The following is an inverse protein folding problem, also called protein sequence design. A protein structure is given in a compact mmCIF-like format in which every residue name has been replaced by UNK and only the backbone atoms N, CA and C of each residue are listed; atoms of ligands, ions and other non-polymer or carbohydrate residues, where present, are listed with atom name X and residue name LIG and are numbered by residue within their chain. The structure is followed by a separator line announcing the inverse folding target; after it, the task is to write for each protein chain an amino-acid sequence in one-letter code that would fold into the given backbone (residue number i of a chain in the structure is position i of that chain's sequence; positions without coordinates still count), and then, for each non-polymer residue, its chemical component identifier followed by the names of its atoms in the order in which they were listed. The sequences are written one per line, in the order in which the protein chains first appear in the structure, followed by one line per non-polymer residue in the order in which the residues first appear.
data_IF_505282096277
#
_entry.id   IF_505282096277
#
_cell.length_a   1.000
_cell.length_b   1.000
_cell.length_c   1.000
_cell.angle_alpha   90.00
_cell.angle_beta   90.00
_cell.angle_gamma   90.00
#
_symmetry.space_group_name_H-M   'P 1'
#
loop_
_entity.id
_entity.type
_entity.pdbx_description
1 polymer ?
#
# COMPACT_ATOMS: atom_id res chain seq x y z
N UNK A 1 13.90 3.34 9.05
CA UNK A 1 13.45 2.17 9.87
C UNK A 1 13.08 2.44 10.93
N UNK A 2 13.84 3.85 11.64
CA UNK A 2 13.25 4.64 12.63
C UNK A 2 12.11 4.94 12.20
N UNK A 3 10.87 4.10 11.34
CA UNK A 3 9.84 4.63 11.22
C UNK A 3 8.83 3.89 11.20
N UNK A 4 9.20 2.16 11.42
CA UNK A 4 7.63 1.67 11.89
C UNK A 4 7.42 1.39 13.45
N UNK A 5 8.33 1.61 14.24
CA UNK A 5 8.24 1.78 16.29
C UNK A 5 8.04 3.72 15.95
N UNK A 6 8.39 4.76 14.99
CA UNK A 6 7.55 5.80 14.97
C UNK A 6 5.91 6.00 14.64
N UNK A 7 5.92 5.43 13.75
CA UNK A 7 4.82 5.58 13.19
C UNK A 7 3.94 5.23 13.92
N UNK A 8 3.96 3.63 14.58
CA UNK A 8 2.85 3.33 15.66
C UNK A 8 2.81 4.35 16.56
N UNK A 9 3.61 5.38 17.14
CA UNK A 9 3.50 6.66 18.29
C UNK A 9 2.84 7.67 17.24
N UNK A 10 3.46 7.69 16.01
CA UNK A 10 2.61 8.76 14.98
C UNK A 10 1.18 8.61 14.74
N UNK A 11 0.47 7.56 14.53
CA UNK A 11 -0.58 7.42 14.33
C UNK A 11 -1.87 7.27 15.48
N UNK A 12 -1.38 7.33 16.46
CA UNK A 12 -1.92 7.34 17.85
C UNK A 12 -2.09 9.05 17.81
N UNK A 13 -1.24 10.06 17.23
CA UNK A 13 -1.14 11.20 17.34
C UNK A 13 -2.34 12.09 16.80
N UNK A 14 -2.45 10.97 15.22
CA UNK A 14 -3.52 11.60 14.44
C UNK A 14 -4.60 11.37 14.65
N UNK A 15 -5.61 10.43 15.17
CA UNK A 15 -6.56 10.19 15.56
C UNK A 15 -7.41 11.41 16.69
N UNK A 16 -6.42 12.37 17.43
CA UNK A 16 -6.86 13.04 18.75
C UNK A 16 -7.05 14.41 17.85
N UNK A 17 -6.51 14.73 16.59
CA UNK A 17 -6.94 16.09 16.18
C UNK A 17 -8.26 16.29 15.69
N UNK A 18 -9.22 15.88 15.22
CA UNK A 18 -10.47 16.10 14.81
C UNK A 18 -11.79 16.05 15.78
N UNK A 19 -11.30 15.94 16.97
CA UNK A 19 -12.96 16.64 17.98
C UNK A 19 -12.48 17.82 18.59
N UNK A 20 -12.81 18.72 17.71
CA UNK A 20 -13.52 20.38 18.35
C UNK A 20 -14.41 20.99 17.43
N UNK A 21 -15.53 21.05 17.24
CA UNK A 21 -16.09 21.93 16.37
C UNK A 21 -17.01 22.65 16.83
N UNK A 22 -16.61 24.09 17.19
CA UNK A 22 -17.35 25.62 17.06
C UNK A 22 -16.20 27.05 16.64
N UNK A 23 -16.65 27.86 16.17
CA UNK A 23 -17.25 28.28 16.39
C UNK A 23 -17.03 29.22 15.12
N UNK A 24 -18.11 29.95 13.73
CA UNK A 24 -18.02 30.76 12.88
C UNK A 24 -18.09 31.71 13.79
N UNK A 25 -18.05 33.14 13.00
CA UNK A 25 -19.03 33.86 11.93
C UNK A 25 -17.74 35.07 11.28
N UNK A 26 -18.47 35.08 9.70
CA UNK A 26 -18.40 35.88 9.06
C UNK A 26 -17.23 36.64 8.18
N UNK A 27 -16.87 36.58 7.06
CA UNK A 27 -17.30 37.60 6.16
C UNK A 27 -16.00 37.23 5.12
N UNK A 28 -16.32 37.37 3.94
CA UNK A 28 -16.16 38.28 2.46
C UNK A 28 -16.58 37.10 1.22
N UNK A 29 -17.45 37.96 0.48
CA UNK A 29 -17.60 37.65 -0.75
C UNK A 29 -16.51 38.08 -1.74
N UNK A 30 -16.26 37.44 -3.15
CA UNK A 30 -16.06 37.68 -4.34
C UNK A 30 -14.37 37.84 -4.70
N UNK A 31 -14.27 37.47 -5.94
CA UNK A 31 -14.93 36.93 -7.59
C UNK A 31 -14.10 36.23 -8.38
N UNK A 32 -14.75 35.99 -9.25
CA UNK A 32 -14.54 34.92 -10.15
C UNK A 32 -13.82 35.71 -11.17
N UNK A 33 -12.49 35.81 -12.13
CA UNK A 33 -12.50 35.77 -13.39
C UNK A 33 -11.48 35.71 -13.94
N UNK A 34 -11.50 35.15 -15.47
CA UNK A 34 -10.73 34.36 -16.50
C UNK A 34 -9.38 35.13 -17.30
N UNK A 35 -8.75 34.56 -18.24
CA UNK A 35 -8.67 34.71 -19.38
C UNK A 35 -6.98 35.35 -19.74
N UNK A 36 -6.59 34.87 -20.88
CA UNK A 36 -5.68 34.98 -21.94
C UNK A 36 -4.04 34.99 -22.01
N UNK A 37 -3.26 34.80 -23.06
CA UNK A 37 -2.52 34.20 -23.01
C UNK A 37 -1.55 35.15 -24.27
N UNK A 38 -0.06 35.25 -24.14
CA UNK A 38 0.54 35.52 -24.84
C UNK A 38 0.97 36.81 -26.21
N UNK A 39 1.54 37.66 -26.30
CA UNK A 39 2.68 37.54 -26.05
C UNK A 39 3.80 38.84 -26.13
N UNK A 40 5.78 39.03 -25.76
CA UNK A 40 6.50 39.54 -26.65
C UNK A 40 7.37 39.84 -25.77
N UNK A 41 9.08 39.88 -26.24
CA UNK A 41 10.52 39.56 -25.42
C UNK A 41 10.94 41.34 -25.68
N UNK A 42 11.35 41.85 -24.52
CA UNK A 42 12.39 42.27 -24.54
C UNK A 42 13.32 42.73 -23.33
N UNK A 43 14.05 41.79 -23.21
CA UNK A 43 15.64 42.49 -22.69
C UNK A 43 15.86 43.97 -21.52
N UNK A 44 16.59 43.15 -20.56
CA UNK A 44 17.79 43.95 -19.75
C UNK A 44 17.73 44.41 -18.09
N UNK A 45 18.34 43.60 -17.23
CA UNK A 45 19.54 44.43 -17.45
C UNK A 45 19.42 44.01 -15.52
N UNK A 46 20.08 43.58 -14.74
CA UNK A 46 20.93 44.02 -13.42
C UNK A 46 20.72 43.31 -12.50
N UNK A 47 21.78 42.29 -11.21
CA UNK A 47 21.78 42.17 -9.93
C UNK A 47 21.16 40.96 -9.29
N UNK A 48 21.37 39.91 -9.08
CA UNK A 48 21.06 39.03 -7.96
C UNK A 48 22.36 38.84 -7.44
N UNK A 49 22.56 38.88 -5.98
CA UNK A 49 24.26 38.38 -5.57
C UNK A 49 23.62 36.73 -5.09
N UNK A 50 24.91 36.03 -5.43
CA UNK A 50 24.74 34.53 -5.21
C UNK A 50 24.87 34.41 -3.25
N UNK A 51 23.17 33.92 -2.89
CA UNK A 51 23.46 33.65 -1.78
C UNK A 51 24.51 32.24 -1.42
N UNK A 52 24.99 31.83 -0.14
CA UNK A 52 25.75 30.92 -0.18
C UNK A 52 24.96 29.42 0.01
N UNK A 53 25.20 28.47 -0.61
CA UNK A 53 24.86 26.85 -0.41
C UNK A 53 25.15 26.38 0.57
N UNK A 54 24.46 26.13 1.57
CA UNK A 54 24.63 25.15 3.04
C UNK A 54 25.19 23.58 2.40
N UNK A 55 26.00 23.32 2.86
CA UNK A 55 26.54 21.78 2.29
C UNK A 55 25.62 20.76 2.92
N UNK A 56 24.93 20.20 2.08
CA UNK A 56 23.90 19.03 1.82
C UNK A 56 24.47 17.95 2.46
N UNK A 57 24.16 17.66 3.82
CA UNK A 57 24.22 16.27 4.56
C UNK A 57 24.02 15.07 3.74
N UNK A 58 25.26 14.75 3.18
CA UNK A 58 24.98 13.13 2.41
C UNK A 58 24.78 12.47 2.91
N UNK A 59 23.19 11.88 3.78
CA UNK A 59 22.95 10.93 4.40
C UNK A 59 23.04 9.49 3.11
N UNK A 60 24.35 8.81 3.91
CA UNK A 60 24.47 7.45 2.71
C UNK A 60 23.03 6.54 2.92
N UNK A 61 22.83 6.05 1.98
CA UNK A 61 21.76 4.99 1.76
C UNK A 61 21.87 3.55 2.63
N UNK A 62 20.98 3.93 3.45
CA UNK A 62 21.05 2.66 4.60
C UNK A 62 21.17 0.90 3.57
N UNK A 63 21.42 0.38 4.05
CA UNK A 63 21.90 -1.22 3.49
C UNK A 63 20.29 -1.94 3.84
N UNK A 64 19.84 -2.69 3.09
CA UNK A 64 19.04 -3.49 2.96
C UNK A 64 19.03 -4.75 4.47
N UNK A 65 18.46 -4.52 5.64
CA UNK A 65 18.84 -5.38 6.68
C UNK A 65 18.28 -6.57 6.31
N UNK A 66 18.53 -7.49 6.78
CA UNK A 66 18.28 -8.99 6.85
C UNK A 66 16.53 -8.85 8.15
N UNK A 67 15.71 -10.06 7.31
CA UNK A 67 14.33 -9.78 8.67
C UNK A 67 14.94 -10.06 10.15
N UNK A 68 15.85 -10.75 9.97
CA UNK A 68 16.27 -10.85 11.97
C UNK A 68 17.59 -9.86 12.26
N UNK A 69 17.82 -9.33 11.17
CA UNK A 69 18.56 -7.95 11.53
C UNK A 69 17.61 -6.87 12.26
N UNK A 70 15.89 -7.14 11.84
CA UNK A 70 14.97 -6.18 11.63
C UNK A 70 14.29 -6.05 12.89
N UNK A 71 14.56 -7.30 13.16
CA UNK A 71 13.48 -8.02 14.73
C UNK A 71 14.49 -7.24 15.59
N UNK A 72 15.53 -7.43 15.47
CA UNK A 72 16.90 -7.41 16.61
C UNK A 72 16.79 -6.25 16.61
N UNK A 73 16.59 -4.63 15.58
CA UNK A 73 16.74 -3.14 15.76
C UNK A 73 15.07 -2.88 17.10
N UNK A 74 14.03 -3.65 16.32
CA UNK A 74 13.04 -3.32 16.93
C UNK A 74 12.96 -3.75 18.23
N UNK A 75 13.68 -5.01 18.77
CA UNK A 75 13.07 -5.30 20.16
C UNK A 75 13.94 -3.86 21.08
N UNK A 76 15.48 -3.72 20.39
CA UNK A 76 16.03 -2.46 21.11
C UNK A 76 15.87 -1.10 21.22
N UNK A 77 14.87 -1.09 19.80
CA UNK A 77 14.13 0.41 19.69
C UNK A 77 13.14 0.28 20.71
N UNK A 78 12.17 -1.06 21.31
CA UNK A 78 11.53 -1.58 22.01
C UNK A 78 11.85 -0.86 23.69
N UNK A 79 13.23 -1.51 23.79
CA UNK A 79 13.93 -1.55 25.35
C UNK A 79 13.95 0.00 25.40
N UNK A 80 14.74 0.21 24.42
CA UNK A 80 14.72 2.27 24.28
C UNK A 80 13.76 3.13 24.78
N UNK A 81 12.49 2.60 24.70
CA UNK A 81 10.98 3.17 24.43
C UNK A 81 10.64 3.06 25.71
N UNK A 82 10.86 1.91 26.58
CA UNK A 82 10.62 1.81 27.75
C UNK A 82 11.47 2.91 28.95
N UNK A 83 12.30 3.01 28.45
CA UNK A 83 12.86 3.98 29.63
C UNK A 83 12.81 5.57 29.40
N UNK A 84 11.63 5.81 27.87
CA UNK A 84 10.94 7.18 28.12
C UNK A 84 9.54 6.76 28.54
N UNK A 85 9.19 7.06 30.17
CA UNK A 85 8.02 7.30 30.38
C UNK A 85 6.74 7.56 29.22
N UNK A 86 6.76 8.92 28.96
CA UNK A 86 6.24 9.43 28.01
C UNK A 86 6.01 9.12 26.80
N UNK A 87 6.98 8.41 26.16
CA UNK A 87 6.36 7.89 24.53
C UNK A 87 6.24 6.24 24.82
N UNK A 88 6.68 5.94 26.34
CA UNK A 88 6.39 3.87 26.51
C UNK A 88 4.43 4.35 26.85
N UNK A 89 4.00 5.58 27.89
CA UNK A 89 2.82 5.48 27.79
C UNK A 89 2.19 5.90 26.90
N UNK A 90 2.77 6.56 25.80
CA UNK A 90 1.79 6.20 24.06
C UNK A 90 1.36 5.21 24.19
N UNK A 91 2.86 4.43 23.48
CA UNK A 91 2.74 3.15 22.76
C UNK A 91 1.57 2.09 23.58
N UNK A 92 1.91 2.30 25.01
CA UNK A 92 0.37 1.79 26.02
C UNK A 92 -0.73 2.03 25.67
N UNK A 93 -0.92 3.45 25.56
CA UNK A 93 -2.48 3.89 24.74
C UNK A 93 -2.44 3.19 23.83
N UNK A 94 -1.60 2.93 22.74
CA UNK A 94 -2.33 2.55 21.47
C UNK A 94 -2.42 0.95 21.78
N UNK A 95 -1.74 0.17 22.50
CA UNK A 95 -2.19 -1.16 22.96
C UNK A 95 -3.05 -1.18 23.48
N UNK A 96 -3.34 -0.29 24.06
CA UNK A 96 -4.80 -0.34 24.79
C UNK A 96 -6.22 -0.21 23.85
N UNK A 97 -6.24 0.78 23.05
CA UNK A 97 -6.97 0.49 21.98
C UNK A 97 -7.03 -0.43 21.04
N UNK A 98 -5.88 -0.70 20.50
CA UNK A 98 -5.91 -1.96 19.76
C UNK A 98 -6.78 -3.61 20.43
N UNK A 99 -6.38 -3.18 21.99
CA UNK A 99 -7.45 -4.44 22.48
C UNK A 99 -8.55 -4.39 22.55
N UNK A 100 -8.85 -2.79 23.14
CA UNK A 100 -10.26 -2.57 23.06
C UNK A 100 -11.46 -2.88 21.99
N UNK A 101 -10.30 -2.24 20.68
CA UNK A 101 -11.07 -2.47 19.35
C UNK A 101 -10.97 -3.77 19.18
N UNK A 102 -10.15 -4.56 19.75
CA UNK A 102 -10.52 -6.14 19.42
C UNK A 102 -10.95 -7.27 20.54
N UNK A 103 -11.98 -6.71 21.01
CA UNK A 103 -13.18 -7.16 21.90
C UNK A 103 -11.92 -7.74 23.29
N UNK A 104 -10.51 -7.29 23.23
CA UNK A 104 -10.13 -8.13 24.87
C UNK A 104 -10.58 -7.06 25.99
N UNK A 105 -11.13 -6.15 25.81
CA UNK A 105 -11.64 -5.07 26.81
C UNK A 105 -10.51 -4.72 27.22
N UNK A 106 -10.34 -2.95 27.41
CA UNK A 106 -9.46 -1.90 27.41
C UNK A 106 -10.27 -1.06 27.52
N UNK A 107 -10.33 -0.33 28.85
CA UNK A 107 -11.05 1.08 29.58
C UNK A 107 -10.37 1.24 31.06
N UNK A 108 -10.12 2.38 31.34
CA UNK A 108 -9.82 3.88 30.92
C UNK A 108 -8.45 3.40 29.90
N UNK A 109 -8.62 4.62 28.96
CA UNK A 109 -7.04 4.28 27.65
C UNK A 109 -6.27 5.10 28.66
N UNK A 110 -5.73 4.91 29.60
CA UNK A 110 -4.39 5.56 30.48
C UNK A 110 -3.16 5.45 29.80
N UNK A 111 -2.66 4.50 29.22
CA UNK A 111 -1.71 4.37 28.89
C UNK A 111 -0.65 3.66 29.66
N UNK A 112 -0.88 2.95 30.99
CA UNK A 112 -0.38 2.07 32.00
C UNK A 112 -0.38 0.63 31.59
N UNK A 113 0.66 -0.04 31.96
CA UNK A 113 0.79 -1.34 31.91
C UNK A 113 0.26 -1.73 33.14
N UNK A 114 -1.31 -1.85 33.82
CA UNK A 114 -1.72 -2.02 34.85
C UNK A 114 -2.20 -3.80 34.76
N UNK A 115 -2.75 -4.22 35.97
CA UNK A 115 -3.28 -5.41 35.50
C UNK A 115 -4.31 -6.07 35.04
N UNK A 116 -5.24 -5.16 34.84
CA UNK A 116 -6.29 -5.14 33.16
C UNK A 116 -5.80 -5.05 31.84
N UNK A 117 -4.81 -4.33 31.34
CA UNK A 117 -4.15 -4.02 30.48
C UNK A 117 -3.21 -5.76 30.22
N UNK A 118 -2.64 -6.01 31.38
CA UNK A 118 -1.89 -7.15 31.62
C UNK A 118 -2.49 -8.49 31.23
N UNK A 119 -3.84 -8.42 31.71
CA UNK A 119 -4.81 -9.24 31.29
C UNK A 119 -5.61 -9.83 29.92
N UNK A 120 -5.68 -8.31 29.19
CA UNK A 120 -5.73 -8.26 28.18
C UNK A 120 -5.04 -8.98 27.29
N UNK A 121 -3.98 -8.01 27.51
CA UNK A 121 -2.78 -8.81 26.58
C UNK A 121 -2.43 -10.02 26.11
N UNK A 122 -2.53 -10.96 27.70
CA UNK A 122 -2.06 -12.36 28.41
C UNK A 122 -3.25 -13.07 27.39
N UNK A 123 -4.90 -12.47 27.44
CA UNK A 123 -5.96 -13.06 26.87
C UNK A 123 -5.48 -12.93 25.12
N UNK A 124 -5.05 -11.96 24.50
CA UNK A 124 -4.84 -11.64 22.78
C UNK A 124 -3.32 -12.39 22.83
N UNK A 125 -2.48 -12.37 23.29
CA UNK A 125 -1.25 -13.56 23.22
C UNK A 125 -1.64 -14.99 22.77
N UNK A 126 -2.66 -15.29 23.91
CA UNK A 126 -2.88 -17.21 24.32
C UNK A 126 -3.94 -17.17 23.06
N UNK A 127 -4.70 -16.42 22.47
CA UNK A 127 -5.55 -16.29 21.00
C UNK A 127 -4.73 -16.23 19.96
N UNK A 128 -3.87 -15.75 19.43
CA UNK A 128 -3.46 -15.81 18.25
C UNK A 128 -1.63 -16.59 18.52
N UNK A 129 -1.59 -17.81 19.90
CA UNK A 129 -0.78 -18.64 20.14
C UNK A 129 0.70 -18.13 20.39
N UNK A 130 0.82 -16.97 20.87
CA UNK A 130 2.00 -16.68 21.52
C UNK A 130 2.11 -16.55 23.29
N UNK A 131 3.48 -16.22 23.46
CA UNK A 131 3.33 -17.09 25.14
C UNK A 131 2.69 -15.85 25.81
N UNK A 132 1.21 -16.21 26.70
CA UNK A 132 1.04 -15.07 27.77
C UNK A 132 1.72 -14.65 28.90
N UNK A 133 2.53 -13.53 28.21
CA UNK A 133 3.88 -13.10 29.05
C UNK A 133 2.58 -11.53 30.12
N UNK A 134 1.61 -11.21 29.33
CA UNK A 134 0.93 -9.49 29.57
C UNK A 134 1.83 -8.65 29.57
N UNK A 135 2.74 -8.85 29.13
CA UNK A 135 3.78 -7.46 28.68
C UNK A 135 3.79 -7.34 27.02
N UNK A 136 4.00 -6.26 26.69
CA UNK A 136 4.38 -5.81 25.32
C UNK A 136 5.92 -6.51 24.37
N UNK A 137 5.43 -6.95 23.65
CA UNK A 137 6.83 -7.38 23.07
C UNK A 137 7.01 -6.78 21.55
N UNK A 138 8.20 -7.25 20.59
CA UNK A 138 8.21 -7.07 19.46
C UNK A 138 6.85 -7.79 18.61
N UNK A 139 6.64 -8.63 18.67
CA UNK A 139 6.05 -10.00 17.88
C UNK A 139 4.60 -9.00 18.60
N UNK A 140 4.41 -9.22 19.52
CA UNK A 140 2.72 -8.84 20.27
C UNK A 140 2.51 -7.42 19.47
N UNK A 141 3.70 -6.49 19.70
CA UNK A 141 3.44 -5.04 18.69
C UNK A 141 3.11 -5.52 17.07
N UNK A 142 3.51 -6.25 16.69
CA UNK A 142 3.57 -6.33 15.36
C UNK A 142 2.29 -7.24 14.54
N UNK A 143 1.58 -8.09 15.46
CA UNK A 143 0.74 -8.82 15.35
C UNK A 143 0.00 -7.91 15.83
N UNK A 144 -0.78 -7.09 16.49
CA UNK A 144 -1.79 -5.98 17.32
C UNK A 144 -2.09 -5.02 15.66
N UNK A 145 -0.57 -4.75 15.27
CA UNK A 145 -1.17 -3.86 14.08
C UNK A 145 -1.42 -4.89 13.08
N UNK A 146 -1.00 -5.62 12.17
CA UNK A 146 -1.27 -6.40 11.40
C UNK A 146 -2.72 -6.82 11.34
N UNK A 147 -3.27 -6.83 12.72
CA UNK A 147 -4.59 -7.39 12.71
C UNK A 147 -5.31 -5.81 13.15
N UNK A 148 -4.72 -4.99 13.33
CA UNK A 148 -5.81 -3.65 12.62
C UNK A 148 -5.50 -2.89 11.75
N UNK A 149 -4.65 -3.09 10.77
CA UNK A 149 -4.92 -3.21 9.32
C UNK A 149 -5.76 -3.94 8.47
N UNK A 150 -5.76 -5.47 8.80
CA UNK A 150 -6.89 -6.23 8.44
C UNK A 150 -8.12 -5.90 8.98
N UNK A 151 -8.27 -4.73 10.60
CA UNK A 151 -9.75 -4.67 10.34
C UNK A 151 -9.99 -2.88 9.62
N UNK A 152 -9.08 -2.64 9.38
CA UNK A 152 -8.98 -0.85 8.68
C UNK A 152 -8.65 -1.34 6.52
N UNK A 153 -8.68 -2.51 6.67
CA UNK A 153 -8.21 -2.38 5.05
C UNK A 153 -9.90 -2.30 4.29
N UNK A 154 -9.64 -1.48 3.05
CA UNK A 154 -10.28 -1.19 2.32
C UNK A 154 -10.59 -2.06 1.09
N UNK A 155 -11.95 -2.44 0.96
CA UNK A 155 -12.20 -3.68 -0.42
C UNK A 155 -13.00 -2.42 -1.15
N UNK A 156 -12.62 -1.56 -1.90
CA UNK A 156 -13.76 -1.45 -3.01
C UNK A 156 -13.96 -2.22 -3.93
N UNK A 157 -15.24 -1.90 -4.30
CA UNK A 157 -16.18 -2.64 -5.56
C UNK A 157 -15.02 -2.43 -6.46
N UNK A 158 -14.69 -3.61 -7.60
CA UNK A 158 -13.52 -3.35 -8.45
C UNK A 158 -14.46 -3.62 -9.64
N UNK A 159 -13.86 -3.28 -10.82
CA UNK A 159 -15.16 -3.26 -12.14
C UNK A 159 -14.83 -4.48 -13.47
N UNK A 160 -16.20 -4.54 -13.31
CA UNK A 160 -16.90 -5.90 -14.08
C UNK A 160 -15.70 -5.71 -15.34
N UNK A 161 -14.96 -7.26 -15.86
CA UNK A 161 -14.27 -7.98 -16.67
C UNK A 161 -15.18 -7.17 -18.12
N UNK A 162 -14.75 -6.50 -19.00
CA UNK A 162 -15.22 -6.11 -20.14
C UNK A 162 -13.91 -6.21 -21.33
N UNK A 163 -14.54 -6.51 -22.51
CA UNK A 163 -13.89 -6.69 -23.84
C UNK A 163 -14.55 -6.42 -24.85
N UNK A 164 -13.66 -5.55 -25.45
CA UNK A 164 -13.94 -5.46 -26.90
C UNK A 164 -13.35 -5.78 -27.89
N UNK A 165 -13.70 -6.80 -28.84
CA UNK A 165 -12.72 -7.89 -29.73
C UNK A 165 -13.25 -7.61 -31.27
N UNK A 166 -14.30 -7.07 -31.28
CA UNK A 166 -14.87 -6.74 -32.89
C UNK A 166 -14.07 -6.53 -33.96
N UNK A 167 -13.07 -5.84 -33.80
CA UNK A 167 -11.90 -5.22 -34.57
C UNK A 167 -10.51 -6.37 -34.07
N UNK A 168 -10.22 -7.24 -34.00
CA UNK A 168 -9.08 -7.92 -33.87
C UNK A 168 -8.06 -7.54 -34.57
N UNK A 169 -8.32 -6.98 -35.82
CA UNK A 169 -7.57 -6.93 -36.55
C UNK A 169 -6.83 -5.42 -36.84
N UNK A 170 -7.63 -4.57 -36.00
CA UNK A 170 -6.91 -3.47 -35.73
C UNK A 170 -6.92 -3.04 -34.14
N UNK A 171 -7.69 -3.34 -33.52
CA UNK A 171 -8.07 -2.68 -32.27
C UNK A 171 -8.48 -3.62 -31.04
N UNK A 172 -7.85 -4.05 -29.81
CA UNK A 172 -8.31 -4.79 -28.75
C UNK A 172 -8.68 -3.74 -27.57
N UNK A 173 -9.89 -3.57 -26.89
CA UNK A 173 -9.99 -2.70 -26.02
C UNK A 173 -10.23 -3.98 -24.46
N UNK A 174 -9.64 -4.43 -23.65
CA UNK A 174 -10.06 -4.93 -22.36
C UNK A 174 -9.47 -4.15 -21.21
N UNK A 175 -10.57 -4.63 -20.37
CA UNK A 175 -10.18 -3.73 -18.82
C UNK A 175 -10.99 -5.00 -17.88
N UNK A 176 -10.25 -5.20 -16.47
CA UNK A 176 -10.15 -6.14 -15.29
C UNK A 176 -9.61 -5.51 -14.27
N UNK A 177 -9.32 -6.14 -13.27
CA UNK A 177 -8.40 -6.21 -12.31
C UNK A 177 -7.46 -7.53 -12.30
N UNK A 178 -6.01 -7.23 -11.68
CA UNK A 178 -5.07 -7.85 -11.29
C UNK A 178 -5.08 -9.43 -10.49
N UNK A 179 -5.10 -10.10 -10.83
CA UNK A 179 -5.08 -11.38 -9.75
C UNK A 179 -3.63 -12.01 -9.95
N UNK A 180 -3.09 -12.50 -8.80
CA UNK A 180 -1.29 -13.19 -8.93
C UNK A 180 -2.13 -14.82 -8.90
N UNK A 181 -1.83 -15.22 -9.82
CA UNK A 181 -1.88 -16.50 -10.28
C UNK A 181 -1.48 -17.32 -8.96
N UNK A 182 -0.31 -17.25 -8.45
CA UNK A 182 0.04 -18.05 -7.09
C UNK A 182 0.52 -16.91 -6.34
N UNK A 183 0.00 -17.63 -4.82
CA UNK A 183 0.92 -16.73 -3.60
C UNK A 183 -0.55 -15.54 -3.47
N UNK A 184 -0.53 -14.43 -2.57
CA UNK A 184 -1.73 -13.91 -1.93
C UNK A 184 -1.30 -12.33 -2.90
N UNK A 185 -3.12 -12.35 -2.76
CA UNK A 185 -3.56 -11.12 -3.64
C UNK A 185 -4.15 -9.92 -3.12
N UNK A 186 -3.33 -9.89 -1.34
CA UNK A 186 -3.91 -9.54 -0.64
C UNK A 186 -3.45 -7.63 -0.37
N UNK A 187 -2.67 -7.19 -0.75
CA UNK A 187 -1.88 -6.21 -0.48
C UNK A 187 -1.80 -4.67 -1.38
N UNK A 188 -2.20 -5.17 -2.65
CA UNK A 188 -2.46 -4.20 -3.67
C UNK A 188 -3.68 -4.67 -4.50
N UNK A 189 -4.34 -3.62 -4.48
CA UNK A 189 -5.44 -3.87 -5.46
C UNK A 189 -5.61 -2.99 -6.77
N UNK A 190 -5.34 -4.01 -8.09
CA UNK A 190 -5.01 -3.12 -9.11
C UNK A 190 -6.15 -3.39 -10.29
N UNK A 191 -6.63 -2.42 -10.87
CA UNK A 191 -7.64 -2.70 -12.07
C UNK A 191 -6.94 -1.77 -13.50
N UNK A 192 -7.04 -2.63 -14.92
CA UNK A 192 -6.25 -2.25 -15.40
C UNK A 192 -7.19 -1.69 -16.99
N UNK A 193 -7.05 -0.89 -17.53
CA UNK A 193 -8.05 -0.95 -19.34
C UNK A 193 -6.65 -0.59 -20.07
N UNK A 194 -6.52 -2.30 -20.79
CA UNK A 194 -5.76 -1.95 -21.52
C UNK A 194 -5.95 -1.86 -23.09
N UNK A 195 -5.17 -1.26 -23.97
CA UNK A 195 -5.58 -0.91 -25.78
C UNK A 195 -5.18 -1.38 -26.46
N UNK A 196 -4.70 -1.94 -27.03
CA UNK A 196 -3.64 -2.51 -28.21
C UNK A 196 -4.41 -2.35 -29.19
N UNK A 197 -3.10 -1.40 -29.91
CA UNK A 197 -3.42 -0.83 -31.50
C UNK A 197 -2.37 -1.17 -32.36
N UNK A 198 -2.88 -2.24 -33.62
CA UNK A 198 -2.20 -2.94 -34.25
C UNK A 198 -0.94 -2.33 -35.29
N UNK A 199 -1.87 -1.01 -35.73
CA UNK A 199 -1.21 0.16 -36.49
C UNK A 199 0.09 0.84 -35.94
N UNK A 200 0.16 0.66 -34.47
CA UNK A 200 1.39 1.45 -33.79
C UNK A 200 1.99 0.27 -33.66
N UNK A 201 1.51 -0.68 -33.44
CA UNK A 201 2.48 -1.86 -32.80
C UNK A 201 2.67 -1.84 -31.37
N UNK A 202 1.42 -1.60 -30.42
CA UNK A 202 2.11 -1.21 -29.20
C UNK A 202 0.37 -1.67 -28.62
N UNK A 203 0.19 -2.21 -27.11
CA UNK A 203 -0.38 -2.09 -26.21
C UNK A 203 -0.08 -1.08 -24.80
N UNK A 204 -0.91 -0.43 -24.66
CA UNK A 204 -1.00 0.66 -23.20
C UNK A 204 -1.67 -0.12 -21.89
N UNK A 205 -1.40 -0.21 -21.25
CA UNK A 205 -2.04 -0.92 -20.03
C UNK A 205 -1.97 0.48 -19.13
N UNK A 206 -3.47 0.90 -18.65
CA UNK A 206 -3.31 2.40 -17.57
C UNK A 206 -4.18 1.10 -16.26
N UNK A 207 -3.05 1.26 -15.40
CA UNK A 207 -3.46 0.51 -14.08
C UNK A 207 -3.70 1.67 -13.18
N UNK A 208 -4.72 2.01 -12.11
CA UNK A 208 -5.03 2.46 -11.15
C UNK A 208 -5.14 1.20 -9.62
N UNK A 209 -4.02 1.59 -9.05
CA UNK A 209 -3.58 0.61 -7.79
C UNK A 209 -4.11 1.24 -6.41
N UNK A 210 -4.85 0.28 -5.65
CA UNK A 210 -5.64 1.15 -4.57
C UNK A 210 -4.45 0.65 -3.16
N UNK A 211 -3.11 1.26 -3.01
CA UNK A 211 -2.16 1.09 -1.66
C UNK A 211 -2.78 0.86 -0.11
N UNK A 212 -2.99 -0.04 0.19
CA UNK A 212 -3.72 -0.32 1.46
C UNK A 212 -2.41 -0.07 2.53
N UNK A 213 -1.90 1.60 3.23
CA UNK A 213 -1.63 1.96 4.00
C UNK A 213 -2.72 2.14 5.46
N UNK A 214 -2.24 2.93 6.01
CA UNK A 214 -2.87 3.80 7.20
C UNK A 214 -3.67 4.88 6.49
N UNK A 215 -3.06 5.65 5.62
CA UNK A 215 -4.01 6.17 4.63
C UNK A 215 -3.88 5.37 3.32
N UNK A 216 -5.10 5.00 2.72
CA UNK A 216 -4.97 4.30 1.57
C UNK A 216 -5.09 5.22 0.61
N UNK A 217 -4.07 4.99 -0.14
CA UNK A 217 -3.66 5.88 -1.22
C UNK A 217 -3.87 5.53 -2.79
N UNK A 218 -4.16 6.29 -3.58
CA UNK A 218 -4.16 6.20 -5.13
C UNK A 218 -3.17 5.74 -5.88
N UNK A 219 -2.59 5.18 -6.51
CA UNK A 219 -1.45 5.33 -7.67
C UNK A 219 -1.90 4.89 -9.15
N UNK A 220 -1.65 5.60 -9.95
CA UNK A 220 -1.80 5.00 -11.40
C UNK A 220 -0.39 5.46 -12.10
N UNK A 221 -0.62 4.20 -12.92
CA UNK A 221 0.72 4.30 -13.71
C UNK A 221 0.38 3.67 -14.87
N UNK A 222 0.82 3.99 -16.54
CA UNK A 222 0.81 3.57 -17.69
C UNK A 222 1.72 3.24 -18.12
N UNK A 223 1.50 1.76 -18.42
CA UNK A 223 2.76 0.64 -19.47
C UNK A 223 2.52 0.40 -21.08
N UNK A 224 3.53 0.79 -21.55
CA UNK A 224 3.24 0.97 -23.04
C UNK A 224 4.45 -0.48 -23.25
N UNK A 225 3.74 -1.26 -23.76
CA UNK A 225 4.47 -2.53 -24.19
C UNK A 225 4.48 -2.59 -25.68
N UNK A 226 5.90 -3.10 -26.31
CA UNK A 226 5.60 -2.82 -27.76
C UNK A 226 5.32 -4.34 -28.12
N UNK A 227 4.43 -4.32 -29.17
CA UNK A 227 3.40 -5.83 -29.63
C UNK A 227 4.86 -6.57 -30.16
N UNK A 228 5.23 -7.65 -30.27
CA UNK A 228 6.11 -8.56 -31.00
C UNK A 228 5.37 -9.88 -31.58
N UNK A 229 4.21 -9.80 -31.50
CA UNK A 229 3.12 -10.76 -32.42
C UNK A 229 1.28 -10.38 -32.05
N UNK A 230 1.18 -10.53 -33.33
CA UNK A 230 -0.44 -10.26 -33.14
C UNK A 230 -0.88 -10.84 -34.18
N UNK A 231 -1.85 -12.38 -34.20
CA UNK A 231 -2.20 -12.85 -34.60
C UNK A 231 -3.27 -13.08 -34.18
N UNK A 232 -4.46 -14.66 -35.34
CA UNK A 232 -5.72 -14.95 -35.08
C UNK A 232 -5.73 -15.05 -33.37
N UNK A 233 -5.03 -15.68 -32.87
CA UNK A 233 -5.26 -16.48 -31.62
C UNK A 233 -4.36 -15.29 -30.17
N UNK A 234 -3.40 -14.73 -30.56
CA UNK A 234 -3.25 -13.98 -29.73
C UNK A 234 -2.30 -12.66 -29.76
N UNK A 235 -1.84 -11.77 -28.93
CA UNK A 235 -1.05 -10.45 -28.95
C UNK A 235 0.07 -11.32 -27.63
N UNK A 236 1.42 -11.05 -28.03
CA UNK A 236 2.46 -10.95 -27.21
C UNK A 236 3.24 -9.93 -27.27
N UNK A 237 3.82 -9.47 -26.34
CA UNK A 237 4.68 -8.03 -26.22
C UNK A 237 5.72 -8.25 -26.35
N UNK A 238 7.21 -7.73 -26.35
CA UNK A 238 8.70 -7.33 -25.98
C UNK A 238 8.49 -7.72 -24.55
N UNK A 239 9.29 -8.10 -23.83
CA UNK A 239 9.80 -7.30 -22.34
C UNK A 239 9.77 -5.95 -22.06
N UNK A 240 8.75 -5.86 -21.24
CA UNK A 240 8.89 -4.16 -20.94
C UNK A 240 9.62 -3.86 -19.47
N UNK A 241 10.76 -3.05 -19.40
CA UNK A 241 11.29 -2.57 -18.79
C UNK A 241 10.48 -1.18 -17.50
N UNK A 242 9.33 -1.29 -17.46
CA UNK A 242 8.60 -0.26 -16.76
C UNK A 242 8.81 0.11 -14.98
N UNK A 243 9.31 -0.91 -14.80
CA UNK A 243 9.53 -1.28 -13.25
C UNK A 243 11.14 -0.97 -12.74
N UNK A 244 11.32 -0.25 -11.85
CA UNK A 244 13.01 -0.82 -11.46
C UNK A 244 13.20 -2.10 -11.16
N UNK A 245 14.34 -3.12 -11.77
CA UNK A 245 14.48 -4.15 -11.77
C UNK A 245 13.27 -5.31 -11.72
N UNK A 246 12.45 -5.08 -12.72
CA UNK A 246 11.61 -5.92 -13.07
C UNK A 246 11.47 -5.57 -14.32
N UNK A 247 11.07 -6.50 -14.96
CA UNK A 247 10.77 -6.89 -16.66
C UNK A 247 9.14 -7.73 -16.55
N UNK A 248 8.53 -7.12 -17.21
CA UNK A 248 7.18 -7.45 -17.59
C UNK A 248 7.16 -7.46 -19.21
N UNK A 249 6.27 -9.02 -19.45
CA UNK A 249 5.17 -9.47 -20.88
C UNK A 249 4.23 -9.67 -20.67
N UNK A 250 3.74 -8.65 -21.20
CA UNK A 250 1.86 -9.04 -21.79
C UNK A 250 1.75 -10.31 -22.95
N UNK A 251 0.69 -11.05 -22.33
CA UNK A 251 0.08 -11.73 -23.06
C UNK A 251 -1.36 -11.38 -23.47
N UNK A 252 -2.22 -12.30 -24.40
CA UNK A 252 -3.61 -11.67 -24.34
C UNK A 252 -3.88 -13.14 -25.28
N UNK A 253 -4.52 -14.01 -25.04
CA UNK A 253 -4.97 -14.81 -26.04
C UNK A 253 -6.24 -14.54 -26.20
N UNK A 254 -6.79 -14.43 -27.55
CA UNK A 254 -8.35 -14.23 -27.77
C UNK A 254 -9.75 -15.17 -27.16
N UNK A 255 -9.16 -16.68 -27.14
CA UNK A 255 -10.26 -17.88 -27.34
C UNK A 255 -9.48 -19.31 -26.58
N UNK A 256 -10.28 -18.90 -25.33
CA UNK A 256 -10.94 -18.35 -24.44
C UNK A 256 -10.21 -17.06 -24.04
N UNK A 257 -10.95 -15.83 -24.21
CA UNK A 257 -10.31 -14.81 -23.90
C UNK A 257 -9.34 -14.84 -22.23
N UNK A 258 -7.77 -14.74 -22.60
CA UNK A 258 -7.34 -14.50 -21.36
C UNK A 258 -6.28 -13.38 -21.44
N UNK A 259 -5.94 -12.61 -20.30
CA UNK A 259 -4.91 -12.05 -20.33
C UNK A 259 -3.82 -11.72 -18.93
N UNK A 260 -2.79 -11.99 -19.51
CA UNK A 260 -1.36 -12.47 -18.67
C UNK A 260 -0.51 -11.27 -18.65
N UNK A 261 -0.18 -11.08 -17.32
CA UNK A 261 0.93 -9.84 -17.35
C UNK A 261 1.95 -10.62 -16.56
N UNK A 262 2.99 -11.69 -17.24
CA UNK A 262 4.51 -12.29 -16.44
C UNK A 262 5.31 -10.59 -16.66
N UNK A 263 5.75 -10.99 -15.21
CA UNK A 263 6.71 -10.18 -14.10
C UNK A 263 8.32 -10.88 -13.86
N UNK A 264 9.01 -11.08 -14.12
CA UNK A 264 10.51 -11.52 -13.48
C UNK A 264 11.18 -10.31 -12.89
N UNK A 265 11.36 -9.90 -11.36
CA UNK A 265 12.60 -9.32 -10.80
C UNK A 265 14.03 -10.11 -10.92
N UNK A 266 14.91 -9.10 -11.37
CA UNK A 266 15.92 -9.40 -12.09
C UNK A 266 17.14 -8.60 -10.76
N UNK A 267 17.90 -9.87 -10.63
CA UNK A 267 19.00 -9.20 -9.68
C UNK A 267 19.74 -8.87 -10.54
N UNK A 268 20.32 -7.71 -10.66
CA UNK A 268 21.87 -7.06 -11.25
C UNK A 268 22.88 -6.70 -10.28
N UNK A 269 24.10 -7.11 -10.87
CA UNK A 269 24.98 -6.59 -10.30
C UNK A 269 25.38 -4.86 -9.51
N UNK A 270 24.64 -4.17 -10.20
CA UNK A 270 24.63 -2.85 -10.20
C UNK A 270 23.48 -2.55 -9.53
N UNK A 271 22.25 -1.43 -9.73
CA UNK A 271 21.08 -0.96 -9.16
C UNK A 271 20.06 -2.07 -8.66
N UNK A 272 20.11 -3.29 -8.80
CA UNK A 272 19.17 -4.12 -8.21
C UNK A 272 19.87 -5.69 -7.18
N UNK A 273 20.82 -5.58 -6.90
CA UNK A 273 22.42 -6.66 -6.02
C UNK A 273 21.34 -7.28 -5.47
N UNK A 274 20.55 -6.71 -4.31
CA UNK A 274 19.61 -7.07 -3.41
C UNK A 274 18.10 -7.29 -3.39
N UNK A 275 17.83 -7.39 -4.90
CA UNK A 275 16.26 -7.50 -4.87
C UNK A 275 16.08 -9.32 -5.21
N UNK A 276 15.39 -9.83 -4.56
CA UNK A 276 15.88 -11.09 -4.77
C UNK A 276 14.87 -11.55 -6.42
N UNK A 277 15.47 -12.49 -7.41
CA UNK A 277 14.72 -12.96 -8.67
C UNK A 277 13.64 -13.72 -7.79
N UNK A 278 12.50 -13.20 -8.78
CA UNK A 278 10.87 -14.06 -8.24
C UNK A 278 10.52 -13.78 -9.47
N UNK A 279 9.75 -15.13 -10.34
CA UNK A 279 8.68 -14.89 -11.14
C UNK A 279 7.06 -14.70 -10.97
N UNK A 280 6.37 -13.99 -11.22
CA UNK A 280 4.98 -13.83 -10.96
C UNK A 280 4.47 -13.94 -12.33
N UNK A 281 3.22 -14.60 -12.29
CA UNK A 281 2.22 -14.31 -13.03
C UNK A 281 0.38 -13.91 -12.50
N UNK A 282 0.33 -12.39 -13.08
CA UNK A 282 -0.70 -12.20 -12.96
C UNK A 282 -1.68 -12.54 -14.21
N UNK A 283 -3.27 -12.50 -13.48
CA UNK A 283 -3.98 -12.87 -14.91
C UNK A 283 -4.90 -11.67 -14.68
N UNK A 284 -5.74 -11.36 -15.60
CA UNK A 284 -6.64 -10.35 -15.46
C UNK A 284 -8.65 -10.91 -15.66
N UNK A 285 -8.33 -10.65 -14.06
CA UNK A 285 -10.20 -11.05 -13.75
C UNK A 285 -10.83 -10.08 -13.42
N UNK A 286 -12.20 -10.61 -13.91
CA UNK A 286 -13.51 -10.17 -13.21
C UNK A 286 -13.42 -9.51 -11.94
N UNK A 287 -13.58 -8.14 -11.60
CA UNK A 287 -13.39 -7.62 -10.31
C UNK A 287 -14.56 -7.61 -9.22
N UNK A 288 -15.90 -7.96 -9.30
CA UNK A 288 -16.56 -8.96 -9.03
C UNK A 288 -16.40 -10.08 -8.14
N UNK A 289 -15.91 -10.78 -8.76
CA UNK A 289 -15.34 -12.03 -8.63
C UNK A 289 -13.75 -11.93 -7.47
N UNK A 290 -13.20 -10.77 -7.86
CA UNK A 290 -12.19 -10.97 -6.91
C UNK A 290 -13.08 -10.09 -5.51
N UNK A 291 -13.53 -9.18 -5.92
CA UNK A 291 -14.35 -8.36 -4.59
C UNK A 291 -14.48 -9.21 -3.46
N UNK A 292 -15.79 -10.70 -4.00
CA UNK A 292 -16.06 -11.24 -3.15
C UNK A 292 -15.52 -12.32 -2.64
N UNK A 293 -14.20 -12.30 -3.28
CA UNK A 293 -12.87 -13.34 -2.58
C UNK A 293 -12.28 -12.89 -1.17
N UNK A 294 -11.81 -11.45 -1.47
CA UNK A 294 -11.42 -10.35 -0.20
C UNK A 294 -12.29 -10.17 0.69
N UNK A 295 -13.81 -9.76 0.03
CA UNK A 295 -14.51 -10.06 1.12
C UNK A 295 -14.96 -10.62 2.18
N UNK A 296 -14.71 -12.04 1.42
CA UNK A 296 -14.62 -13.12 2.43
C UNK A 296 -13.83 -13.60 3.16
N UNK A 297 -12.38 -13.59 2.49
CA UNK A 297 -11.07 -13.44 3.77
C UNK A 297 -11.25 -12.60 4.75
N UNK A 298 -11.67 -11.09 4.43
CA UNK A 298 -11.94 -10.38 5.48
C UNK A 298 -12.84 -10.88 6.24
N UNK A 299 -13.70 -10.88 6.10
CA UNK A 299 -14.92 -11.14 7.04
C UNK A 299 -14.38 -12.66 8.16
N UNK A 300 -13.53 -13.64 7.41
CA UNK A 300 -12.83 -14.78 8.30
C UNK A 300 -12.16 -14.23 8.94
N UNK A 301 -10.62 -13.31 8.45
CA UNK A 301 -9.94 -12.99 9.46
C UNK A 301 -10.41 -11.94 10.77
N UNK A 302 -11.45 -11.28 10.35
CA UNK A 302 -12.14 -10.56 11.34
C UNK A 302 -12.57 -11.41 12.48
N UNK A 303 -13.13 -12.54 12.56
CA UNK A 303 -13.64 -13.40 13.26
C UNK A 303 -12.89 -14.04 14.29
N UNK A 304 -11.47 -14.14 13.41
CA UNK A 304 -10.31 -14.24 14.11
C UNK A 304 -9.54 -13.73 14.92
N UNK A 305 -9.51 -12.51 14.72
CA UNK A 305 -8.91 -11.52 15.24
C UNK A 305 -10.06 -10.95 16.58
N UNK A 306 -11.37 -10.75 16.49
CA UNK A 306 -12.42 -10.05 17.08
C UNK A 306 -12.61 -11.10 18.20
N UNK A 307 -12.65 -11.12 19.62
CA UNK A 307 -13.20 -11.77 20.41
C UNK A 307 -14.41 -11.51 21.31
N UNK A 308 -15.82 -11.71 20.28
CA UNK A 308 -17.11 -11.27 20.62
C UNK A 308 -17.33 -12.35 21.96
N UNK A 309 -17.39 -11.48 22.96
CA UNK A 309 -18.11 -12.13 24.20
C UNK A 309 -19.53 -12.59 24.03
N UNK A 310 -19.39 -14.34 23.98
CA UNK A 310 -20.76 -14.63 23.67
C UNK A 310 -21.58 -14.70 25.04
N UNK A 311 -22.40 -13.46 25.00
CA UNK A 311 -23.38 -13.57 26.52
C UNK A 311 -24.16 -15.07 26.32
#
# INVERSE_FOLDING_TARGET
MTTQVKVFVLTCFFTFLTLVPELFPDGLMALAEESTAHPSHSQNGVNAQAAPSTPASTQKPARPKSAAAEQEQAKKDLEALRQNPEEFRTLITGVQVFLGRFGYGVGPYHGKLDAQTKQALKAYQQHIGLEPTGDVDYVTLKSLTEDDQVLNRVIPYLPPYAIKDGDWEHVLEVQGSWMLKEGNTDDVLETSRIVCLKALGQCIDSTASLVNTTVPTMSVHTDIYEIKEWNEHQIVSNPYEGQPCAVSILRIFRKPLMVTRFVSTVSNPSTCRNVKAADHQYLLEDGPKIYQILKTQKAKAIQEILQVQRD
#
